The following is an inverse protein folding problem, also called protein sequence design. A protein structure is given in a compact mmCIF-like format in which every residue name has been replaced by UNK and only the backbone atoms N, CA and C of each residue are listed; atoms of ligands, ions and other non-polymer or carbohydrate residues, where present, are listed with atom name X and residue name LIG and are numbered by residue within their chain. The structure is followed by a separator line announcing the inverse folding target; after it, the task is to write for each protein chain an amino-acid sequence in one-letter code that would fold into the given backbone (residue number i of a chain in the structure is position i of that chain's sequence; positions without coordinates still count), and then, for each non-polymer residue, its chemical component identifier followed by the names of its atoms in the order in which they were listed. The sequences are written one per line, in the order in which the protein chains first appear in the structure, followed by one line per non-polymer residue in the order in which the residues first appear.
data_IF_795370506623
#
_entry.id   IF_795370506623
#
_cell.length_a   1.000
_cell.length_b   1.000
_cell.length_c   1.000
_cell.angle_alpha   90.00
_cell.angle_beta   90.00
_cell.angle_gamma   90.00
#
_symmetry.space_group_name_H-M   'P 1'
#
loop_
_entity.id
_entity.type
_entity.pdbx_description
1 polymer ?
#
# COMPACT_ATOMS: atom_id res chain seq x y z
N UNK A 1 5.09 2.32 -9.53
CA UNK A 1 6.05 1.01 -9.14
C UNK A 1 5.59 0.05 -10.05
N UNK A 2 6.63 -0.32 -11.12
CA UNK A 2 6.89 -1.28 -12.00
C UNK A 2 6.67 -2.55 -11.26
N UNK A 3 6.06 -3.36 -10.97
CA UNK A 3 6.25 -4.67 -10.42
C UNK A 3 6.84 -5.73 -11.80
N UNK A 4 5.74 -5.67 -12.82
CA UNK A 4 6.66 -6.39 -14.41
C UNK A 4 8.02 -6.12 -15.07
N UNK A 5 8.30 -5.27 -14.02
CA UNK A 5 10.23 -4.66 -14.48
C UNK A 5 11.30 -5.64 -13.55
N UNK A 6 10.53 -6.07 -12.98
CA UNK A 6 11.68 -7.31 -11.85
C UNK A 6 11.86 -8.16 -12.48
N UNK A 7 12.68 -8.36 -13.23
CA UNK A 7 13.07 -9.83 -13.95
C UNK A 7 12.48 -11.05 -13.59
N UNK A 8 12.52 -11.47 -12.10
CA UNK A 8 12.44 -12.48 -11.69
C UNK A 8 10.61 -12.62 -11.79
N UNK A 9 9.86 -12.02 -11.63
CA UNK A 9 8.77 -11.27 -11.86
C UNK A 9 8.33 -11.69 -13.10
N UNK A 10 8.90 -11.32 -14.16
CA UNK A 10 8.76 -11.53 -15.51
C UNK A 10 8.68 -12.49 -16.00
N UNK A 11 10.01 -13.36 -15.78
CA UNK A 11 10.79 -14.40 -15.82
C UNK A 11 9.61 -15.95 -15.50
N UNK A 12 9.35 -15.77 -14.18
CA UNK A 12 8.14 -16.38 -13.47
C UNK A 12 6.64 -16.32 -14.17
N UNK A 13 5.98 -15.31 -14.02
CA UNK A 13 5.11 -14.73 -14.95
C UNK A 13 5.04 -15.23 -16.56
N UNK A 14 5.90 -15.11 -17.11
CA UNK A 14 5.45 -15.34 -18.42
C UNK A 14 5.92 -17.13 -18.44
N UNK A 15 6.83 -17.94 -17.66
CA UNK A 15 6.57 -19.41 -17.74
C UNK A 15 5.47 -20.28 -17.69
N UNK A 16 4.46 -19.50 -16.32
CA UNK A 16 3.86 -20.05 -15.71
C UNK A 16 1.83 -19.41 -16.11
N UNK A 17 1.85 -18.53 -16.96
CA UNK A 17 0.88 -18.16 -17.41
C UNK A 17 0.75 -17.15 -18.33
N UNK A 18 -0.75 -16.74 -19.46
CA UNK A 18 -0.51 -16.00 -20.40
C UNK A 18 -0.67 -14.41 -19.80
N UNK A 19 -0.02 -13.55 -19.53
CA UNK A 19 0.07 -12.02 -19.21
C UNK A 19 -1.10 -11.23 -20.32
N UNK A 20 -2.14 -10.62 -19.96
CA UNK A 20 -2.50 -9.71 -20.90
C UNK A 20 -3.13 -8.29 -19.97
N UNK A 21 -3.35 -7.75 -20.47
CA UNK A 21 -3.31 -6.17 -19.70
C UNK A 21 -4.51 -5.05 -20.66
N UNK A 22 -5.29 -5.08 -20.21
CA UNK A 22 -6.98 -4.28 -20.48
C UNK A 22 -6.74 -2.94 -19.14
N UNK A 23 -7.05 -1.67 -20.30
CA UNK A 23 -7.42 -0.08 -19.55
C UNK A 23 -9.09 -0.73 -19.20
N UNK A 24 -9.07 -1.25 -17.99
CA UNK A 24 -10.48 -1.63 -17.38
C UNK A 24 -10.98 -0.35 -17.09
N UNK A 25 -10.58 1.26 -17.31
CA UNK A 25 -11.28 1.88 -17.46
C UNK A 25 -12.41 2.52 -18.95
N UNK A 26 -11.45 1.65 -19.81
CA UNK A 26 -11.97 1.76 -20.94
C UNK A 26 -12.65 0.48 -21.98
N UNK A 27 -12.02 -0.34 -22.69
CA UNK A 27 -12.21 -1.33 -23.05
C UNK A 27 -12.80 -2.62 -22.10
N UNK A 28 -12.19 -2.70 -21.10
CA UNK A 28 -12.00 -3.36 -19.76
C UNK A 28 -13.53 -3.39 -19.24
N UNK A 29 -14.52 -2.29 -19.03
CA UNK A 29 -15.17 -2.79 -18.37
C UNK A 29 -16.40 -3.57 -17.47
N UNK A 30 -16.60 -4.58 -18.66
CA UNK A 30 -17.14 -5.41 -18.28
C UNK A 30 -16.45 -6.32 -17.51
N UNK A 31 -15.32 -6.88 -18.03
CA UNK A 31 -14.61 -7.17 -17.51
C UNK A 31 -14.38 -6.78 -15.72
N UNK A 32 -13.77 -5.64 -15.44
CA UNK A 32 -13.82 -5.16 -14.33
C UNK A 32 -15.53 -5.49 -13.30
N UNK A 33 -16.35 -5.30 -14.08
CA UNK A 33 -17.47 -5.37 -13.21
C UNK A 33 -17.71 -6.92 -13.05
N UNK A 34 -16.78 -8.06 -14.17
CA UNK A 34 -17.69 -9.49 -13.85
C UNK A 34 -16.74 -9.81 -12.70
N UNK A 35 -15.35 -9.25 -12.92
CA UNK A 35 -14.67 -9.57 -11.53
C UNK A 35 -14.50 -8.96 -10.16
N UNK A 36 -15.50 -8.00 -10.37
CA UNK A 36 -15.83 -7.26 -9.21
C UNK A 36 -14.87 -6.52 -8.40
N UNK A 37 -13.98 -5.36 -9.39
CA UNK A 37 -12.63 -4.95 -9.28
C UNK A 37 -13.22 -3.83 -8.74
N UNK A 38 -12.72 -2.97 -7.35
CA UNK A 38 -12.98 -2.26 -6.12
C UNK A 38 -12.27 -1.18 -6.56
N UNK A 39 -10.65 -1.15 -7.05
CA UNK A 39 -9.86 -0.61 -7.09
C UNK A 39 -9.09 -0.77 -8.06
N UNK A 40 -7.75 0.22 -8.15
CA UNK A 40 -6.60 -0.08 -9.13
C UNK A 40 -5.20 0.27 -8.61
N UNK A 41 -4.30 -0.54 -9.20
CA UNK A 41 -4.27 -1.80 -9.93
C UNK A 41 -5.30 -2.97 -9.59
N UNK A 42 -5.88 -3.94 -10.11
CA UNK A 42 -6.30 -5.26 -9.69
C UNK A 42 -5.62 -5.82 -10.80
N UNK A 43 -5.31 -7.15 -10.52
CA UNK A 43 -4.85 -8.36 -11.07
C UNK A 43 -5.66 -9.86 -10.85
N UNK A 44 -6.48 -9.89 -11.96
CA UNK A 44 -7.23 -11.24 -11.99
C UNK A 44 -6.77 -12.34 -12.28
N UNK A 45 -6.79 -13.52 -12.03
CA UNK A 45 -5.94 -14.25 -12.42
C UNK A 45 -7.25 -15.62 -12.41
N UNK A 46 -7.48 -15.93 -13.85
CA UNK A 46 -8.62 -16.86 -13.72
C UNK A 46 -8.28 -18.40 -14.98
N UNK A 47 -8.76 -19.07 -14.55
CA UNK A 47 -8.35 -20.66 -15.46
C UNK A 47 -9.07 -20.48 -16.75
N UNK A 48 -9.07 -21.20 -17.71
CA UNK A 48 -8.97 -21.29 -19.36
C UNK A 48 -10.33 -20.76 -19.36
N UNK A 49 -11.46 -21.44 -18.54
CA UNK A 49 -12.81 -21.03 -18.79
C UNK A 49 -13.04 -19.90 -18.14
N UNK A 50 -12.43 -19.30 -17.79
CA UNK A 50 -12.82 -17.71 -17.26
C UNK A 50 -13.38 -17.53 -15.88
N UNK A 51 -13.38 -18.86 -15.03
CA UNK A 51 -13.58 -18.63 -13.37
C UNK A 51 -12.34 -17.79 -13.06
N UNK A 52 -12.94 -16.94 -11.80
CA UNK A 52 -11.72 -16.25 -10.84
C UNK A 52 -11.25 -17.14 -9.86
N UNK A 53 -9.72 -17.60 -10.37
CA UNK A 53 -8.68 -18.20 -9.22
C UNK A 53 -8.30 -17.74 -8.16
N UNK A 54 -7.96 -16.10 -8.45
CA UNK A 54 -7.64 -15.50 -7.53
C UNK A 54 -7.74 -13.87 -7.50
N UNK A 55 -7.24 -13.22 -7.05
CA UNK A 55 -6.95 -11.60 -7.02
C UNK A 55 -5.89 -11.32 -6.34
N UNK A 56 -4.75 -10.19 -6.63
CA UNK A 56 -3.98 -9.18 -6.09
C UNK A 56 -5.02 -7.90 -6.31
N UNK A 57 -5.15 -6.78 -5.32
CA UNK A 57 -5.57 -5.87 -5.28
C UNK A 57 -4.91 -4.96 -4.54
N UNK A 58 -4.56 -3.72 -5.55
CA UNK A 58 -3.32 -2.52 -5.00
C UNK A 58 -2.00 -3.18 -5.46
N UNK A 59 -0.91 -2.15 -4.77
CA UNK A 59 0.15 -2.27 -5.27
C UNK A 59 1.04 -3.79 -4.07
N UNK A 60 1.72 -4.30 -4.78
CA UNK A 60 2.84 -4.93 -4.20
C UNK A 60 4.12 -4.94 -4.68
N UNK A 61 5.50 -5.43 -3.07
CA UNK A 61 6.63 -5.15 -3.77
C UNK A 61 6.58 -6.16 -4.45
N UNK A 62 8.08 -6.29 -5.72
CA UNK A 62 8.51 -7.28 -6.14
C UNK A 62 8.65 -8.99 -5.79
N UNK A 63 9.30 -9.02 -4.34
CA UNK A 63 9.47 -10.00 -3.77
C UNK A 63 8.04 -10.95 -3.29
N UNK A 64 7.12 -9.84 -2.71
CA UNK A 64 5.64 -10.11 -1.67
C UNK A 64 4.73 -10.59 -3.15
N UNK A 65 5.13 -10.11 -4.24
CA UNK A 65 3.92 -9.98 -5.24
C UNK A 65 4.49 -11.71 -6.29
N UNK A 66 5.89 -11.72 -6.33
CA UNK A 66 6.35 -12.99 -6.57
C UNK A 66 5.68 -13.68 -5.80
N UNK A 67 6.07 -13.97 -4.66
CA UNK A 67 5.97 -15.12 -3.91
C UNK A 67 4.05 -15.15 -3.87
N UNK A 68 3.28 -14.15 -4.08
CA UNK A 68 1.76 -14.34 -4.49
C UNK A 68 1.24 -15.03 -5.58
N UNK A 69 1.97 -14.31 -6.64
CA UNK A 69 1.83 -15.49 -8.04
C UNK A 69 2.28 -17.08 -8.20
N UNK A 70 3.10 -17.42 -7.44
CA UNK A 70 3.44 -18.43 -7.29
C UNK A 70 2.46 -19.51 -6.49
N UNK A 71 1.98 -18.83 -5.32
CA UNK A 71 0.91 -19.66 -4.76
C UNK A 71 -0.13 -19.61 -5.32
N UNK A 72 -0.74 -18.85 -5.98
CA UNK A 72 -2.41 -18.82 -6.95
C UNK A 72 -1.69 -19.83 -7.89
N UNK A 73 -0.62 -19.80 -8.59
CA UNK A 73 -0.52 -20.67 -9.69
C UNK A 73 -0.22 -22.36 -9.10
N UNK A 74 -0.02 -22.33 -8.13
CA UNK A 74 0.04 -23.28 -6.96
C UNK A 74 -1.26 -23.96 -6.49
N UNK A 75 -2.41 -22.95 -6.82
CA UNK A 75 -3.68 -22.96 -6.19
C UNK A 75 -3.99 -23.06 -4.63
N UNK A 76 -2.52 -22.96 -4.14
CA UNK A 76 -2.73 -23.43 -2.68
C UNK A 76 -2.78 -22.10 -2.03
N UNK A 77 -3.15 -21.30 -2.09
CA UNK A 77 -3.37 -19.90 -1.72
C UNK A 77 -4.99 -19.44 -2.14
N UNK A 78 -5.73 -19.86 -2.96
CA UNK A 78 -7.22 -19.36 -3.68
C UNK A 78 -8.29 -19.68 -2.24
N UNK A 79 -9.42 -18.71 -2.38
CA UNK A 79 -10.19 -18.99 -1.44
C UNK A 79 -10.84 -20.60 -1.11
N UNK A 80 -10.91 -20.80 -2.57
CA UNK A 80 -11.53 -22.20 -2.64
C UNK A 80 -10.94 -23.56 -1.55
N UNK A 81 -9.41 -23.23 -1.79
CA UNK A 81 -7.85 -24.49 -1.12
C UNK A 81 -8.23 -24.29 0.33
N UNK A 82 -8.07 -22.95 0.58
CA UNK A 82 -8.10 -22.55 1.91
C UNK A 82 -9.45 -22.61 2.75
N UNK A 83 -10.72 -22.92 2.40
CA UNK A 83 -11.80 -22.92 2.66
C UNK A 83 -11.78 -24.46 2.58
N UNK A 84 -11.58 -25.28 2.27
CA UNK A 84 -11.55 -26.96 1.90
C UNK A 84 -10.49 -27.30 3.13
N UNK A 85 -8.89 -26.57 2.85
CA UNK A 85 -8.57 -26.79 4.05
C UNK A 85 -9.15 -26.50 5.67
N UNK A 86 -9.64 -25.50 5.51
CA UNK A 86 -10.42 -25.02 6.75
C UNK A 86 -11.47 -26.46 6.70
N UNK A 87 -12.22 -26.31 6.37
CA UNK A 87 -13.54 -27.58 6.77
C UNK A 87 -12.96 -29.08 6.88
N UNK A 88 -12.16 -29.40 6.31
CA UNK A 88 -11.19 -30.72 6.29
C UNK A 88 -10.41 -30.63 8.20
N UNK A 89 -10.71 -29.73 8.49
CA UNK A 89 -10.17 -29.90 9.95
C UNK A 89 -10.36 -28.13 10.98
N UNK A 90 -11.82 -27.73 11.40
CA UNK A 90 -12.25 -26.95 11.61
C UNK A 90 -10.91 -25.92 13.24
N UNK A 91 -10.63 -27.02 13.70
CA UNK A 91 -9.57 -26.56 14.98
C UNK A 91 -8.23 -26.73 14.53
N UNK A 92 -7.46 -26.44 13.49
CA UNK A 92 -6.45 -26.27 12.95
C UNK A 92 -6.33 -24.63 12.92
N UNK A 93 -5.66 -24.46 14.04
CA UNK A 93 -5.31 -22.99 14.11
C UNK A 93 -4.53 -22.34 12.56
N UNK A 94 -3.61 -22.80 11.98
CA UNK A 94 -2.75 -22.77 10.96
C UNK A 94 -4.01 -22.80 9.73
N UNK A 95 -5.15 -23.53 9.43
CA UNK A 95 -6.16 -22.90 8.64
C UNK A 95 -6.81 -22.16 9.01
N UNK A 96 -7.04 -22.10 10.38
CA UNK A 96 -8.12 -20.76 10.52
C UNK A 96 -7.09 -19.20 10.30
N UNK A 97 -6.25 -19.13 10.42
CA UNK A 97 -5.24 -18.39 10.08
C UNK A 97 -4.93 -18.10 9.11
N UNK A 98 -4.38 -18.60 8.15
CA UNK A 98 -4.16 -18.57 6.51
C UNK A 98 -5.89 -18.35 5.64
N UNK A 99 -6.87 -18.91 6.42
CA UNK A 99 -8.33 -18.69 5.71
C UNK A 99 -8.52 -16.90 5.89
N UNK A 100 -8.18 -16.23 7.46
CA UNK A 100 -8.51 -15.43 7.85
C UNK A 100 -7.91 -14.33 6.79
N UNK A 101 -6.19 -14.53 6.74
CA UNK A 101 -5.43 -13.62 6.13
C UNK A 101 -6.25 -13.34 4.23
N UNK A 102 -6.42 -14.32 4.10
CA UNK A 102 -7.28 -14.25 2.81
C UNK A 102 -8.30 -13.67 2.66
N UNK A 103 -9.31 -13.72 3.75
CA UNK A 103 -10.15 -12.92 4.00
C UNK A 103 -10.17 -11.23 3.91
N UNK A 104 -9.24 -11.27 4.63
CA UNK A 104 -8.49 -9.87 4.98
C UNK A 104 -8.19 -9.27 3.94
N UNK A 105 -7.06 -10.32 2.68
CA UNK A 105 -6.74 -9.64 1.82
C UNK A 105 -7.57 -9.02 0.83
N UNK A 106 -8.50 -10.08 0.61
CA UNK A 106 -9.73 -10.31 -0.48
C UNK A 106 -11.07 -8.65 -0.17
N UNK A 107 -10.63 -8.05 1.15
CA UNK A 107 -11.68 -7.21 1.71
C UNK A 107 -12.83 -7.30 2.07
N UNK A 108 -12.56 -8.69 2.97
CA UNK A 108 -14.01 -9.61 3.91
C UNK A 108 -13.36 -9.62 5.29
N UNK A 109 -12.90 -8.32 5.57
CA UNK A 109 -12.61 -8.21 6.92
C UNK A 109 -13.21 -8.78 8.58
N UNK A 110 -14.68 -8.54 7.77
CA UNK A 110 -15.44 -8.59 8.80
C UNK A 110 -15.91 -10.12 9.20
N UNK A 111 -15.93 -10.96 8.11
CA UNK A 111 -15.64 -12.48 7.97
C UNK A 111 -14.49 -13.00 8.45
N UNK A 112 -13.74 -12.41 8.23
CA UNK A 112 -11.88 -13.05 8.79
C UNK A 112 -11.88 -12.89 10.27
N UNK A 113 -13.17 -11.97 10.91
CA UNK A 113 -12.86 -12.05 12.45
C UNK A 113 -12.64 -12.84 13.37
N UNK A 114 -14.20 -13.59 12.98
CA UNK A 114 -14.10 -15.10 13.32
C UNK A 114 -13.42 -16.34 13.89
N UNK A 115 -12.70 -16.13 12.70
CA UNK A 115 -11.77 -16.91 12.76
C UNK A 115 -9.77 -16.62 13.79
N UNK A 116 -9.85 -15.03 13.50
CA UNK A 116 -9.02 -15.37 14.56
C UNK A 116 -9.45 -15.04 15.79
N UNK A 117 -10.11 -14.30 16.24
CA UNK A 117 -11.20 -14.86 17.65
C UNK A 117 -10.96 -16.10 17.96
N UNK A 118 -11.48 -17.14 17.06
CA UNK A 118 -11.03 -18.59 17.15
C UNK A 118 -9.69 -18.91 17.79
N UNK A 119 -8.65 -18.57 17.11
CA UNK A 119 -7.71 -18.59 17.21
C UNK A 119 -6.70 -18.15 18.73
N UNK A 120 -7.38 -16.78 18.82
CA UNK A 120 -7.10 -16.27 19.82
C UNK A 120 -7.47 -16.92 21.59
N UNK A 121 -8.67 -17.16 21.44
CA UNK A 121 -9.68 -17.86 22.17
C UNK A 121 -9.28 -19.27 22.41
N UNK A 122 -8.63 -20.21 21.61
CA UNK A 122 -8.41 -21.50 21.92
C UNK A 122 -6.29 -21.44 22.42
N UNK A 123 -5.67 -20.67 21.86
CA UNK A 123 -4.25 -20.69 22.07
C UNK A 123 -4.40 -19.46 22.76
N UNK A 124 -4.63 -19.35 23.77
CA UNK A 124 -4.38 -17.53 24.50
C UNK A 124 -2.88 -17.74 24.84
N UNK A 125 -2.11 -18.56 25.31
CA UNK A 125 -0.08 -18.80 25.65
C UNK A 125 0.55 -18.41 24.04
N UNK A 126 -0.33 -18.41 23.43
CA UNK A 126 0.63 -19.03 21.31
C UNK A 126 1.28 -19.72 21.51
N UNK A 127 0.76 -21.30 22.35
CA UNK A 127 1.74 -22.23 22.22
C UNK A 127 1.90 -22.41 20.95
N UNK A 128 0.82 -22.70 19.92
CA UNK A 128 0.93 -22.98 18.64
C UNK A 128 1.89 -22.21 17.60
N UNK A 129 1.88 -20.44 18.50
CA UNK A 129 2.80 -19.54 17.52
C UNK A 129 2.17 -18.72 16.17
N UNK A 130 0.48 -18.85 16.59
CA UNK A 130 -0.52 -18.17 15.47
C UNK A 130 -1.09 -17.04 16.72
N UNK A 131 -1.50 -16.65 17.92
CA UNK A 131 -1.62 -16.16 18.39
C UNK A 131 -1.85 -14.74 18.74
N UNK A 132 -0.18 -14.72 18.28
CA UNK A 132 0.86 -13.32 17.94
C UNK A 132 0.19 -12.64 16.64
N UNK A 133 0.20 -13.43 15.40
CA UNK A 133 -0.15 -13.06 14.58
C UNK A 133 -1.70 -12.25 14.38
N UNK A 134 -2.21 -13.63 15.21
CA UNK A 134 -3.84 -12.93 15.30
C UNK A 134 -4.96 -12.37 15.73
N UNK A 135 -3.83 -12.01 16.85
CA UNK A 135 -4.19 -10.70 17.92
C UNK A 135 -4.03 -9.38 17.16
N UNK A 136 -2.45 -9.22 16.90
CA UNK A 136 -2.20 -8.25 15.60
C UNK A 136 -3.21 -7.74 14.74
N UNK A 137 -3.25 -8.50 14.09
CA UNK A 137 -4.30 -8.50 12.78
C UNK A 137 -5.95 -8.49 12.89
N UNK A 138 -5.93 -8.94 14.39
CA UNK A 138 -7.33 -8.37 14.95
C UNK A 138 -7.11 -6.77 15.08
N UNK A 139 -6.47 -6.51 16.00
CA UNK A 139 -6.18 -4.96 16.15
C UNK A 139 -5.89 -4.05 15.26
N UNK A 140 -5.43 -4.90 14.33
CA UNK A 140 -4.76 -4.16 12.69
C UNK A 140 -5.84 -4.10 11.84
N UNK A 141 -7.21 -4.68 12.11
CA UNK A 141 -8.52 -4.67 10.92
C UNK A 141 -9.58 -3.63 11.71
N UNK A 142 -9.53 -3.13 13.38
CA UNK A 142 -10.37 -1.89 13.99
C UNK A 142 -10.07 -1.30 13.60
N UNK A 143 -10.03 -0.50 12.37
CA UNK A 143 -9.31 1.10 11.93
C UNK A 143 -10.22 2.03 11.69
N UNK A 144 -11.91 1.33 11.21
CA UNK A 144 -12.55 2.49 11.16
C UNK A 144 -13.28 3.56 11.82
N UNK A 145 -13.45 3.23 12.90
CA UNK A 145 -14.05 4.43 13.50
C UNK A 145 -13.02 4.57 14.62
N UNK A 146 -11.83 4.05 15.31
CA UNK A 146 -10.76 3.93 16.17
C UNK A 146 -10.13 5.32 15.64
N UNK A 147 -10.13 6.12 16.96
CA UNK A 147 -8.92 7.60 17.43
C UNK A 147 -7.78 6.62 17.07
N UNK A 148 -6.59 7.41 16.24
CA UNK A 148 -5.40 7.29 16.39
C UNK A 148 -4.70 6.90 17.03
N UNK A 149 -4.91 7.20 18.37
CA UNK A 149 -4.41 7.01 19.97
C UNK A 149 -4.47 5.67 20.38
N UNK A 150 -5.75 5.54 20.14
CA UNK A 150 -6.41 3.88 20.71
C UNK A 150 -5.73 2.93 19.94
N UNK A 151 -5.88 3.17 18.30
CA UNK A 151 -4.94 1.96 17.42
C UNK A 151 -3.70 2.17 18.16
N UNK A 152 -2.80 3.40 18.04
CA UNK A 152 -1.46 3.35 18.67
C UNK A 152 -1.39 2.59 20.18
N UNK A 153 -2.10 2.80 20.81
CA UNK A 153 -1.62 2.24 22.47
C UNK A 153 -2.01 0.27 22.10
N UNK A 154 -3.64 0.07 21.24
CA UNK A 154 -3.57 -1.49 21.28
C UNK A 154 -2.32 -2.21 20.36
N UNK A 155 -1.96 -1.72 19.23
CA UNK A 155 -1.02 -2.73 18.39
C UNK A 155 0.22 -2.70 18.89
N UNK A 156 0.90 -1.31 19.68
CA UNK A 156 2.26 -1.14 20.59
C UNK A 156 1.96 -2.16 21.68
N UNK A 157 0.65 -2.29 22.74
CA UNK A 157 0.60 -3.49 23.69
C UNK A 157 1.03 -4.89 23.26
N UNK A 158 0.55 -4.96 22.01
CA UNK A 158 0.29 -6.41 21.35
C UNK A 158 1.88 -6.57 20.80
N UNK A 159 2.98 -5.36 20.48
CA UNK A 159 3.93 -5.42 19.92
C UNK A 159 4.97 -5.66 21.02
N UNK A 160 4.51 -5.56 21.97
CA UNK A 160 5.20 -5.60 23.54
C UNK A 160 4.84 -6.82 24.05
N UNK A 161 4.17 -7.32 24.17
CA UNK A 161 3.38 -8.32 24.09
C UNK A 161 4.45 -9.89 23.34
N UNK A 162 4.54 -9.24 22.39
CA UNK A 162 4.84 -10.34 21.01
C UNK A 162 5.95 -9.97 20.28
N UNK A 163 7.36 -9.70 20.71
CA UNK A 163 8.45 -8.84 20.26
C UNK A 163 8.33 -9.84 18.99
N UNK A 164 8.00 -11.30 19.20
CA UNK A 164 8.50 -12.14 17.75
C UNK A 164 7.69 -12.42 16.37
N UNK A 165 6.14 -11.51 16.38
CA UNK A 165 6.00 -11.85 15.67
C UNK A 165 5.69 -11.63 14.33
N UNK A 166 5.54 -12.57 13.49
CA UNK A 166 5.38 -12.18 11.64
C UNK A 166 5.14 -10.94 11.28
N UNK A 167 4.08 -9.96 11.72
CA UNK A 167 3.74 -8.50 11.40
C UNK A 167 4.40 -7.63 12.45
N UNK A 168 5.33 -7.99 12.89
CA UNK A 168 6.60 -6.88 13.65
C UNK A 168 6.56 -5.67 12.58
N UNK A 169 6.89 -6.01 11.09
CA UNK A 169 7.43 -5.00 9.92
C UNK A 169 5.94 -4.20 9.84
N UNK A 170 5.14 -5.06 9.39
CA UNK A 170 3.36 -4.17 9.20
C UNK A 170 2.79 -3.62 10.00
N UNK A 171 3.32 -4.18 10.99
CA UNK A 171 2.16 -3.57 12.19
C UNK A 171 2.98 -1.85 12.54
N UNK A 172 4.66 -1.88 12.22
CA UNK A 172 4.91 -0.90 12.58
C UNK A 172 4.91 0.54 11.62
N UNK A 173 4.90 -0.03 9.78
CA UNK A 173 4.63 0.55 8.87
C UNK A 173 2.87 1.35 9.35
N UNK A 174 1.74 0.62 9.66
CA UNK A 174 0.90 1.49 10.22
C UNK A 174 0.75 1.89 11.43
N UNK A 175 2.06 1.79 12.15
CA UNK A 175 1.57 2.59 13.09
C UNK A 175 2.62 3.93 13.17
N UNK A 176 3.73 3.99 12.32
CA UNK A 176 4.46 5.16 11.84
C UNK A 176 3.31 6.14 11.04
N UNK A 177 1.97 5.83 10.30
CA UNK A 177 1.10 6.50 10.03
C UNK A 177 -0.04 6.90 10.62
N UNK A 178 -0.23 5.95 12.02
CA UNK A 178 -0.86 6.47 12.81
C UNK A 178 -0.42 7.07 13.94
N UNK A 179 0.70 7.65 13.73
CA UNK A 179 1.28 8.44 14.60
C UNK A 179 1.53 9.97 13.72
N UNK A 180 1.55 9.67 12.46
CA UNK A 180 1.71 11.11 11.88
C UNK A 180 -0.08 11.70 11.89
N UNK A 181 -1.12 10.93 12.04
CA UNK A 181 -2.14 11.05 11.85
C UNK A 181 -2.79 12.07 13.85
N UNK A 182 -2.04 11.18 14.39
CA UNK A 182 -2.27 12.03 16.21
C UNK A 182 -0.83 13.44 16.25
N UNK A 183 -0.11 13.62 14.63
CA UNK A 183 0.73 14.81 15.48
C UNK A 183 1.99 14.14 15.81
N UNK A 184 2.42 12.78 16.10
CA UNK A 184 3.05 12.36 16.58
C UNK A 184 4.58 12.14 15.15
N UNK A 185 4.65 13.15 14.85
CA UNK A 185 5.69 13.39 14.14
C UNK A 185 7.37 12.82 13.89
N UNK A 186 7.93 13.17 15.42
CA UNK A 186 8.72 12.12 15.42
C UNK A 186 8.71 10.73 16.04
N UNK A 187 8.20 10.08 16.69
CA UNK A 187 7.51 8.38 16.59
C UNK A 187 6.97 8.44 15.39
N UNK A 188 6.81 9.02 14.30
CA UNK A 188 6.64 8.38 12.71
C UNK A 188 7.85 8.13 12.12
N UNK A 189 8.47 8.92 11.95
CA UNK A 189 9.68 9.09 11.36
C UNK A 189 10.63 8.35 12.04
N UNK A 190 11.17 8.36 13.43
CA UNK A 190 11.80 7.24 14.07
C UNK A 190 11.49 6.09 13.86
N UNK A 191 9.93 5.36 13.96
CA UNK A 191 9.39 3.81 13.76
C UNK A 191 10.24 4.00 11.52
N UNK A 192 9.81 4.63 11.02
CA UNK A 192 10.30 4.47 9.50
C UNK A 192 11.83 3.89 9.22
N UNK A 193 12.85 5.54 10.20
CA UNK A 193 13.70 5.07 9.92
C UNK A 193 14.63 3.60 10.19
N UNK A 194 14.40 3.48 11.64
CA UNK A 194 14.18 2.53 12.46
C UNK A 194 13.96 1.01 11.21
N UNK A 195 12.90 0.90 10.43
CA UNK A 195 12.56 0.13 9.71
C UNK A 195 13.16 0.13 8.60
N UNK A 196 13.71 1.11 7.72
CA UNK A 196 14.67 1.54 6.77
C UNK A 196 15.80 0.75 7.36
N UNK A 197 16.94 1.01 8.23
CA UNK A 197 17.56 0.50 8.81
C UNK A 197 17.85 -1.10 8.50
N UNK A 198 17.16 -1.42 9.03
CA UNK A 198 16.54 -3.31 9.24
C UNK A 198 16.56 -3.65 7.98
N UNK A 199 15.43 -3.12 7.18
CA UNK A 199 14.87 -3.26 5.78
C UNK A 199 14.94 -2.76 4.29
N UNK A 200 16.63 -1.99 4.12
CA UNK A 200 16.90 -0.64 3.57
C UNK A 200 16.57 -1.29 2.10
N UNK A 201 16.13 -2.55 1.37
CA UNK A 201 15.54 -2.83 0.07
C UNK A 201 14.39 -3.33 0.13
N UNK A 202 13.89 -2.96 1.09
CA UNK A 202 12.33 -3.77 0.71
C UNK A 202 11.19 -2.38 0.41
N UNK A 203 10.74 -2.94 -0.29
CA UNK A 203 9.81 -1.38 -1.22
C UNK A 203 8.66 -1.16 -0.10
N UNK A 204 8.02 -1.89 0.75
CA UNK A 204 6.86 -1.60 1.74
C UNK A 204 7.35 -0.23 2.70
N UNK A 205 8.74 -0.43 3.29
CA UNK A 205 9.41 0.18 4.20
C UNK A 205 9.79 1.40 3.01
N UNK A 206 10.48 1.47 1.84
CA UNK A 206 10.36 2.86 1.10
C UNK A 206 9.28 3.56 0.74
N UNK A 207 8.41 2.75 0.32
CA UNK A 207 6.99 3.03 -0.59
C UNK A 207 6.34 3.87 0.95
N UNK A 208 5.97 3.33 1.99
CA UNK A 208 5.50 4.32 3.51
C UNK A 208 6.65 5.31 3.46
N UNK A 209 8.23 5.31 3.86
CA UNK A 209 9.04 6.50 3.96
C UNK A 209 8.83 7.95 2.95
N UNK A 210 8.42 7.24 1.77
CA UNK A 210 8.46 8.38 0.46
C UNK A 210 7.07 9.09 0.86
N UNK A 211 6.06 8.13 0.95
CA UNK A 211 4.42 8.55 1.58
C UNK A 211 4.55 9.55 2.73
N UNK A 212 5.24 9.40 3.65
CA UNK A 212 5.56 10.11 5.08
C UNK A 212 6.11 11.27 4.53
N UNK A 213 6.94 11.45 3.88
CA UNK A 213 7.45 13.33 3.52
C UNK A 213 6.63 13.72 2.10
N UNK A 214 5.82 12.57 1.82
CA UNK A 214 5.19 13.45 0.61
C UNK A 214 3.98 13.75 1.69
N UNK A 215 3.21 13.39 2.49
CA UNK A 215 2.27 13.65 3.30
C UNK A 215 2.71 14.68 3.45
N UNK A 216 3.59 14.81 4.18
CA UNK A 216 4.19 16.45 4.89
C UNK A 216 4.03 17.97 3.87
N UNK A 217 4.56 17.00 2.49
CA UNK A 217 4.48 18.20 1.98
C UNK A 217 2.99 18.78 1.47
N UNK A 218 2.34 17.54 1.03
CA UNK A 218 0.98 17.85 0.96
C UNK A 218 0.33 18.56 1.51
N UNK A 219 0.39 18.71 3.14
CA UNK A 219 -0.50 18.80 4.13
C UNK A 219 0.29 20.65 4.57
N UNK A 220 1.27 21.18 3.64
CA UNK A 220 1.70 22.42 3.73
C UNK A 220 0.99 23.21 2.32
N UNK A 221 1.43 21.96 1.50
CA UNK A 221 0.56 22.79 -0.33
C UNK A 221 -0.54 22.99 0.11
N UNK A 222 -1.50 22.42 0.75
CA UNK A 222 -3.01 22.22 0.93
C UNK A 222 -3.11 23.50 2.08
N UNK A 223 -2.43 23.92 2.96
CA UNK A 223 -3.00 25.02 4.11
C UNK A 223 -2.79 26.54 3.50
N UNK A 224 -3.81 27.26 3.33
CA UNK A 224 -4.07 28.65 2.67
C UNK A 224 -3.29 29.67 3.96
N UNK A 225 -3.32 29.12 4.98
CA UNK A 225 -2.08 29.82 6.37
C UNK A 225 -0.22 29.82 6.16
N UNK A 226 0.14 28.62 4.84
CA UNK A 226 1.25 28.63 5.10
C UNK A 226 2.38 29.59 4.40
N UNK A 227 3.45 29.75 4.89
CA UNK A 227 4.05 30.89 4.37
C UNK A 227 4.84 30.71 3.55
N UNK A 228 5.72 31.58 2.97
CA UNK A 228 6.56 31.23 1.78
C UNK A 228 8.13 30.17 2.25
N UNK A 229 8.26 30.16 4.12
CA UNK A 229 9.34 29.49 4.70
C UNK A 229 8.60 27.86 4.46
N UNK A 230 7.45 27.65 5.14
CA UNK A 230 6.91 26.62 4.96
C UNK A 230 6.91 25.89 3.72
N UNK A 231 6.40 26.79 2.28
CA UNK A 231 7.00 26.05 1.20
C UNK A 231 8.69 25.37 0.67
N UNK A 232 9.59 26.23 1.34
CA UNK A 232 10.84 25.68 1.18
C UNK A 232 10.72 24.41 1.80
N UNK A 233 10.05 24.09 3.25
CA UNK A 233 10.42 23.06 4.33
C UNK A 233 9.90 22.02 3.52
N UNK A 234 8.28 22.25 3.09
CA UNK A 234 8.01 21.62 1.98
C UNK A 234 7.80 20.65 0.99
N UNK A 235 8.99 21.46 -0.10
CA UNK A 235 9.80 21.07 -1.13
C UNK A 235 10.92 20.27 -0.37
N UNK A 236 11.74 20.59 0.30
CA UNK A 236 12.81 19.78 0.83
C UNK A 236 12.05 18.39 1.20
N UNK A 237 10.69 18.34 1.70
CA UNK A 237 10.45 17.12 2.23
C UNK A 237 10.05 16.30 0.85
N UNK A 238 9.11 17.13 -0.89
CA UNK A 238 9.25 16.36 -1.48
C UNK A 238 10.36 15.86 -2.06
N UNK A 239 11.83 16.38 -2.15
CA UNK A 239 12.88 16.15 -2.63
C UNK A 239 13.42 14.87 -1.83
N UNK A 240 13.53 14.79 -0.56
CA UNK A 240 13.24 13.44 0.24
C UNK A 240 12.33 12.08 0.12
N UNK A 241 11.18 12.39 -0.67
CA UNK A 241 10.04 11.48 -0.74
C UNK A 241 10.36 10.91 -2.54
N UNK A 242 10.76 11.63 -3.29
CA UNK A 242 11.74 11.17 -4.98
C UNK A 242 12.16 10.00 -5.01
N UNK A 243 13.30 9.23 -4.58
CA UNK A 243 14.04 8.45 -4.15
C UNK A 243 13.75 7.25 -3.86
N UNK A 244 12.25 7.51 -3.45
CA UNK A 244 11.79 5.98 -3.37
C UNK A 244 10.43 5.66 -3.98
N UNK A 245 10.42 6.54 -4.97
CA UNK A 245 9.09 6.69 -5.82
C UNK A 245 9.61 6.61 -7.64
N UNK A 246 10.91 6.47 -7.40
CA UNK A 246 11.35 6.49 -9.17
C UNK A 246 10.80 5.74 -10.29
N UNK A 247 10.44 6.64 -11.49
CA UNK A 247 10.24 6.32 -12.48
C UNK A 247 8.36 5.60 -12.46
N UNK A 248 7.70 6.14 -11.36
CA UNK A 248 6.33 5.75 -11.45
C UNK A 248 5.80 7.26 -10.99
N UNK A 249 3.92 6.58 -10.79
CA UNK A 249 3.18 7.80 -10.79
C UNK A 249 2.85 8.49 -9.36
N UNK A 250 4.01 8.00 -8.10
CA UNK A 250 4.31 8.60 -7.59
C UNK A 250 5.44 9.55 -7.36
N UNK A 251 6.38 9.28 -8.25
CA UNK A 251 7.70 10.27 -8.74
C UNK A 251 6.57 11.06 -9.40
N UNK A 252 5.59 11.24 -10.13
CA UNK A 252 4.94 11.99 -11.27
C UNK A 252 4.20 13.02 -9.88
N UNK A 253 3.35 12.40 -9.04
CA UNK A 253 3.02 13.22 -7.87
C UNK A 253 3.59 13.89 -6.95
N UNK A 254 4.86 13.62 -6.63
CA UNK A 254 5.59 14.09 -6.04
C UNK A 254 6.07 15.29 -6.49
N UNK A 255 6.80 15.34 -7.84
CA UNK A 255 6.84 16.65 -8.54
C UNK A 255 5.74 17.54 -9.11
N UNK A 256 4.39 16.95 -9.04
CA UNK A 256 3.37 17.48 -9.09
C UNK A 256 2.91 18.56 -7.83
N UNK A 257 3.17 18.50 -6.97
CA UNK A 257 3.15 19.31 -5.61
C UNK A 257 4.83 19.99 -5.48
N UNK A 258 5.58 19.31 -6.18
CA UNK A 258 6.67 20.12 -6.23
C UNK A 258 6.78 21.67 -6.80
N UNK A 259 5.97 21.49 -7.84
CA UNK A 259 5.70 22.41 -9.23
C UNK A 259 4.64 23.46 -8.03
N UNK A 260 3.61 23.09 -7.99
CA UNK A 260 2.47 24.03 -6.85
C UNK A 260 3.37 24.75 -6.20
N UNK A 261 3.87 24.18 -4.80
CA UNK A 261 4.78 24.76 -4.61
C UNK A 261 5.86 25.78 -4.61
N UNK A 262 6.88 25.26 -5.95
CA UNK A 262 7.67 26.24 -6.58
C UNK A 262 6.51 27.49 -7.35
N UNK A 263 5.70 27.37 -7.46
CA UNK A 263 5.00 28.32 -8.22
C UNK A 263 4.32 29.37 -7.28
N UNK A 264 3.73 29.02 -5.73
CA UNK A 264 3.36 29.52 -4.84
C UNK A 264 4.70 30.76 -4.67
N UNK A 265 5.97 30.10 -4.77
CA UNK A 265 7.30 30.98 -4.70
C UNK A 265 7.04 32.04 -5.48
N UNK A 266 6.88 32.29 -6.69
CA UNK A 266 6.51 32.95 -7.78
C UNK A 266 8.04 32.44 -8.41
N UNK A 267 8.67 30.98 -7.94
CA UNK A 267 9.89 30.43 -8.92
C UNK A 267 9.35 29.54 -9.85
N UNK A 268 9.09 30.50 -10.93
CA UNK A 268 8.55 29.79 -12.28
C UNK A 268 9.13 28.87 -12.59
N UNK A 269 11.09 28.91 -13.01
CA UNK A 269 11.52 28.15 -13.46
C UNK A 269 11.77 26.52 -13.31
N UNK A 270 11.74 26.53 -11.87
CA UNK A 270 11.68 25.47 -11.17
C UNK A 270 10.19 25.04 -10.81
N UNK A 271 9.19 25.22 -11.08
CA UNK A 271 8.09 25.06 -11.47
C UNK A 271 7.52 24.83 -12.75
N UNK A 272 7.90 25.29 -13.66
CA UNK A 272 8.00 24.47 -15.18
C UNK A 272 8.70 22.87 -15.21
N UNK A 273 10.42 23.30 -14.65
CA UNK A 273 10.58 21.90 -14.16
C UNK A 273 10.15 20.44 -14.21
N UNK A 274 9.60 20.91 -12.76
CA UNK A 274 8.82 20.36 -12.19
C UNK A 274 7.25 19.81 -12.29
N UNK A 275 7.04 20.41 -13.61
CA UNK A 275 5.65 20.06 -13.67
C UNK A 275 6.09 19.43 -15.01
N UNK A 276 7.07 19.56 -16.05
CA UNK A 276 7.46 19.08 -17.70
C UNK A 276 7.87 17.25 -16.74
N UNK A 277 8.26 17.13 -15.55
CA UNK A 277 8.85 15.95 -15.30
C UNK A 277 7.64 15.12 -14.84
N UNK A 278 6.55 15.71 -14.31
CA UNK A 278 5.05 14.86 -13.65
C UNK A 278 4.26 14.68 -15.20
N UNK A 279 4.62 15.36 -16.60
CA UNK A 279 3.90 14.89 -17.12
C UNK A 279 4.58 14.55 -18.26
N UNK A 280 5.93 14.11 -18.02
CA UNK A 280 7.00 12.97 -18.93
C UNK A 280 6.31 11.55 -18.06
N UNK A 281 5.83 11.48 -16.94
CA UNK A 281 5.57 10.34 -15.99
C UNK A 281 4.35 10.28 -16.29
N UNK A 282 3.43 10.77 -16.17
CA UNK A 282 2.06 10.49 -16.55
C UNK A 282 1.14 12.15 -17.20
N UNK A 283 1.51 11.31 -18.65
CA UNK A 283 0.85 12.74 -19.02
C UNK A 283 -0.54 12.98 -19.27
N UNK A 284 -1.56 11.90 -19.64
CA UNK A 284 -2.95 11.38 -19.25
C UNK A 284 -3.62 12.53 -17.96
N UNK A 285 -3.14 12.82 -17.27
CA UNK A 285 -3.51 12.74 -15.76
C UNK A 285 -4.19 14.67 -15.90
N UNK A 286 -5.56 14.20 -16.09
CA UNK A 286 -6.23 15.71 -15.95
C UNK A 286 -5.87 17.03 -14.51
N UNK A 287 -5.35 16.10 -13.59
CA UNK A 287 -4.96 16.75 -12.33
C UNK A 287 -3.69 17.48 -12.99
N UNK A 288 -2.80 16.70 -13.37
CA UNK A 288 -1.29 17.41 -14.06
C UNK A 288 -1.48 18.48 -15.07
N UNK A 289 -2.12 17.72 -15.88
CA UNK A 289 -2.47 19.15 -17.24
C UNK A 289 -3.30 20.50 -16.39
N UNK A 290 -3.77 20.67 -15.19
CA UNK A 290 -4.47 21.54 -14.81
C UNK A 290 -2.83 22.33 -14.07
N UNK A 291 -2.60 21.79 -13.34
CA UNK A 291 -1.01 22.13 -12.89
C UNK A 291 -0.56 22.95 -13.98
N UNK A 292 -0.10 22.11 -15.00
CA UNK A 292 0.87 22.73 -16.21
C UNK A 292 0.18 24.08 -16.67
N UNK A 293 -1.22 24.12 -17.17
CA UNK A 293 -1.83 25.40 -17.53
C UNK A 293 -1.52 26.40 -16.82
N UNK A 294 -1.75 26.25 -15.22
CA UNK A 294 -1.35 27.06 -14.43
C UNK A 294 -0.09 27.55 -14.06
N UNK A 295 1.15 26.71 -14.55
CA UNK A 295 2.53 27.29 -14.27
C UNK A 295 2.52 27.58 -15.39
N UNK A 296 2.18 27.59 -16.67
CA UNK A 296 2.25 28.06 -18.04
C UNK A 296 1.77 29.02 -18.35
N UNK A 297 0.99 29.69 -17.59
CA UNK A 297 0.01 30.57 -18.03
C UNK A 297 -1.14 30.23 -19.35
N UNK A 298 -1.53 29.16 -19.77
CA UNK A 298 -2.05 28.95 -20.57
C UNK A 298 -3.62 28.39 -20.43
N UNK A 299 -3.93 28.32 -19.06
CA UNK A 299 -5.46 28.15 -18.54
C UNK A 299 -6.23 29.29 -19.08
N UNK A 300 -6.95 29.76 -20.29
CA UNK A 300 -7.70 30.54 -21.13
C UNK A 300 -7.47 30.89 -22.23
N UNK A 301 -7.42 30.53 -23.48
CA UNK A 301 -7.73 30.53 -24.96
C UNK A 301 -9.01 29.64 -25.43
#
# INVERSE_FOLDING_TARGET
MRVYNNKEVVEYANAHQINWKTDAEKEGKDLAKKYGVTGYPTLVFMDSDGNEIDKIVGFYPAPDFLTAIQKINDRKSSLTFLQENYNSNKTDLKANLDLANKLVETGKGADAKQYLEFIVQTDASNTAGYTDDASIQLAMMEVKDKKPEAYISDVSALLDKYPSTNLDKDAKIFLSDKYQEAGNDDKALATLNYLLAKFPNDDMVKFYTGQYYLGKARKVNGDAASTADNFKAAIENVDKSIPYFIGGIFEASANNIKADLYYKLGDMDNAKKSIDRTIQLWPDNKNYLKTKDKVYGTAGK
#
